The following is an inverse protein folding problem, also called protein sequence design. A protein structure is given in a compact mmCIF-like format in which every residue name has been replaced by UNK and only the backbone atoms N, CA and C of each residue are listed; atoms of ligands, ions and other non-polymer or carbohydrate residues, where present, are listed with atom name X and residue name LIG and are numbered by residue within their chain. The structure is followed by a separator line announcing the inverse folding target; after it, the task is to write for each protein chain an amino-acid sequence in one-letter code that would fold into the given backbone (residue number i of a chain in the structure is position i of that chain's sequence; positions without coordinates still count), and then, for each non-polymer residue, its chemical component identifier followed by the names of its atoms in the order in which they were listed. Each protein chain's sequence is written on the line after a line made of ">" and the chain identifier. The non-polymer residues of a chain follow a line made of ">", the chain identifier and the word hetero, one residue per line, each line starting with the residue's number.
data_IF_741666058904
#
_entry.id   IF_741666058904
#
_cell.length_a   1.000
_cell.length_b   1.000
_cell.length_c   1.000
_cell.angle_alpha   90.00
_cell.angle_beta   90.00
_cell.angle_gamma   90.00
#
_symmetry.space_group_name_H-M   'P 1'
#
loop_
_entity.id
_entity.type
_entity.pdbx_description
1 polymer ?
#
# COMPACT_ATOMS: atom_id res chain seq x y z
N UNK A 1 4.25 6.84 -12.25
CA UNK A 1 2.69 6.11 -12.51
C UNK A 1 2.70 4.96 -13.41
N UNK A 2 3.27 5.14 -14.84
CA UNK A 2 2.84 4.29 -15.68
C UNK A 2 3.33 2.58 -15.69
N UNK A 3 4.14 2.46 -14.91
CA UNK A 3 4.72 1.33 -14.55
C UNK A 3 3.71 0.64 -13.54
N UNK A 4 3.86 1.04 -12.51
CA UNK A 4 2.57 0.16 -11.96
C UNK A 4 1.62 0.14 -12.38
N UNK A 5 0.94 0.90 -13.09
CA UNK A 5 -0.37 0.43 -14.25
C UNK A 5 0.11 -1.22 -15.04
N UNK A 6 0.83 -0.98 -16.09
CA UNK A 6 1.50 -2.21 -16.11
C UNK A 6 2.00 -3.75 -15.76
N UNK A 7 2.31 -3.12 -14.56
CA UNK A 7 3.21 -4.44 -13.59
C UNK A 7 1.73 -4.76 -13.41
N UNK A 8 0.54 -4.25 -13.19
CA UNK A 8 -0.89 -4.97 -12.41
C UNK A 8 -2.03 -5.31 -12.99
N UNK A 9 -1.50 -5.56 -14.24
CA UNK A 9 -2.52 -6.30 -15.36
C UNK A 9 -2.79 -7.25 -15.62
N UNK A 10 -2.14 -8.02 -14.57
CA UNK A 10 -2.42 -9.46 -14.62
C UNK A 10 -3.38 -9.34 -13.06
N UNK A 11 -3.67 -8.62 -12.32
CA UNK A 11 -4.59 -8.50 -11.32
C UNK A 11 -6.22 -8.11 -11.35
N UNK A 12 -6.71 -8.44 -10.63
CA UNK A 12 -8.27 -7.76 -10.86
C UNK A 12 -8.60 -6.99 -10.16
N UNK A 13 -9.69 -6.07 -10.58
CA UNK A 13 -10.08 -4.66 -10.68
C UNK A 13 -9.29 -3.66 -9.27
N UNK A 14 -10.07 -4.68 -8.13
CA UNK A 14 -9.59 -4.05 -6.92
C UNK A 14 -8.03 -4.13 -6.49
N UNK A 15 -7.95 -5.44 -7.02
CA UNK A 15 -6.42 -4.84 -6.81
C UNK A 15 -5.51 -4.20 -7.58
N UNK A 16 -5.85 -4.48 -8.76
CA UNK A 16 -5.38 -2.96 -9.36
C UNK A 16 -5.28 -1.80 -8.66
N UNK A 17 -6.27 -1.63 -8.82
CA UNK A 17 -7.20 0.18 -7.90
C UNK A 17 -6.11 0.06 -6.94
N UNK A 18 -6.26 -1.19 -5.75
CA UNK A 18 -5.32 -0.44 -4.41
C UNK A 18 -3.60 -0.26 -4.47
N UNK A 19 -3.36 -1.64 -5.73
CA UNK A 19 -1.41 -1.32 -6.04
C UNK A 19 -1.31 0.05 -6.51
N UNK A 20 -1.77 1.13 -7.74
CA UNK A 20 -1.47 2.19 -8.13
C UNK A 20 -1.92 2.61 -6.77
N UNK A 21 -3.18 3.11 -5.80
CA UNK A 21 -3.20 3.83 -4.86
C UNK A 21 -2.07 3.98 -3.87
N UNK A 22 -1.27 3.15 -3.71
CA UNK A 22 -0.12 2.42 -2.94
C UNK A 22 0.84 2.76 -4.15
N UNK A 23 1.20 3.10 -5.33
CA UNK A 23 2.08 3.21 -6.03
C UNK A 23 2.31 4.74 -6.08
N UNK A 24 0.98 5.16 -5.80
CA UNK A 24 0.92 7.17 -5.89
C UNK A 24 1.28 7.47 -4.93
N UNK A 25 1.41 6.68 -3.79
CA UNK A 25 2.10 7.62 -2.33
C UNK A 25 3.35 7.10 -2.26
N UNK A 26 4.15 5.67 -3.12
CA UNK A 26 5.37 5.75 -2.81
C UNK A 26 6.21 6.67 -3.38
N UNK A 27 7.77 6.63 -2.26
CA UNK A 27 8.64 7.72 -2.38
C UNK A 27 9.42 7.38 -3.93
N UNK A 28 10.65 7.72 -3.94
CA UNK A 28 11.73 7.43 -4.66
C UNK A 28 12.36 5.87 -4.55
N UNK A 29 12.52 5.41 -3.35
CA UNK A 29 12.98 4.08 -3.39
C UNK A 29 11.80 3.10 -3.18
N UNK A 30 10.56 3.33 -3.38
CA UNK A 30 9.72 2.37 -3.80
C UNK A 30 8.63 1.96 -2.36
N UNK A 31 9.52 2.79 -1.25
CA UNK A 31 8.65 2.67 0.51
C UNK A 31 7.27 3.40 0.01
N UNK A 32 5.74 2.95 0.68
CA UNK A 32 4.94 3.93 0.72
C UNK A 32 4.29 3.69 2.13
N UNK A 33 3.63 4.54 2.94
CA UNK A 33 2.92 4.69 4.19
C UNK A 33 1.86 5.46 4.23
N UNK A 34 0.72 5.06 3.06
CA UNK A 34 -0.80 5.43 3.57
C UNK A 34 -1.19 4.47 4.19
N UNK A 35 -2.51 5.34 5.05
CA UNK A 35 -3.05 4.26 6.10
C UNK A 35 -4.30 3.46 5.20
N UNK A 36 -4.68 2.32 5.66
CA UNK A 36 -5.88 1.38 5.12
C UNK A 36 -6.92 2.34 4.87
N UNK A 37 -7.48 3.45 5.41
CA UNK A 37 -8.42 4.49 4.84
C UNK A 37 -8.01 5.41 3.57
N UNK A 38 -7.01 6.14 3.48
CA UNK A 38 -6.42 6.62 2.79
C UNK A 38 -6.56 5.47 1.57
N UNK A 39 -6.02 4.49 1.61
CA UNK A 39 -6.06 3.30 0.26
C UNK A 39 -7.39 3.23 -0.40
N UNK A 40 -7.92 3.38 0.61
CA UNK A 40 -9.73 3.02 0.39
C UNK A 40 -10.31 3.96 -0.60
N UNK A 41 -9.74 5.57 0.07
CA UNK A 41 -10.69 6.74 -0.63
C UNK A 41 -10.08 6.71 -2.35
N UNK A 42 -8.63 6.58 -2.23
CA UNK A 42 -7.90 6.73 -3.81
C UNK A 42 -7.83 5.38 -4.42
N UNK A 43 -8.55 4.29 -3.86
CA UNK A 43 -8.82 3.36 -4.48
C UNK A 43 -10.47 3.24 -4.97
N UNK A 44 -11.30 4.06 -4.41
CA UNK A 44 -12.71 3.60 -4.26
C UNK A 44 -13.54 2.71 -4.31
N UNK A 45 -13.10 1.58 -2.83
CA UNK A 45 -13.03 0.69 -2.36
C UNK A 45 -13.27 0.93 -0.51
N UNK A 46 -14.10 -0.21 0.04
CA UNK A 46 -14.41 -0.67 1.58
C UNK A 46 -12.81 -0.70 2.09
N UNK A 47 -12.23 -0.10 2.86
CA UNK A 47 -10.85 -0.36 3.85
C UNK A 47 -11.35 -2.43 4.12
N UNK A 48 -12.09 -3.00 4.65
CA UNK A 48 -12.43 -4.19 4.21
C UNK A 48 -11.92 -5.09 2.78
N UNK A 49 -12.14 -4.22 1.98
CA UNK A 49 -11.90 -4.51 0.37
C UNK A 49 -10.48 -4.56 0.09
N UNK A 50 -9.83 -3.42 0.58
CA UNK A 50 -8.32 -3.33 0.80
C UNK A 50 -7.93 -3.69 1.43
N UNK A 51 -8.09 -3.99 2.88
CA UNK A 51 -7.36 -5.35 3.83
C UNK A 51 -7.47 -7.02 2.71
N UNK A 52 -8.34 -7.16 2.31
CA UNK A 52 -8.38 -8.15 1.61
C UNK A 52 -7.23 -8.22 0.30
N UNK A 53 -7.45 -6.98 -0.64
CA UNK A 53 -6.26 -6.98 -1.39
C UNK A 53 -4.98 -6.82 -1.31
N UNK A 54 -4.59 -6.64 -0.33
CA UNK A 54 -3.37 -6.05 0.47
C UNK A 54 -2.92 -7.63 0.63
N UNK A 55 -3.71 -8.27 1.89
CA UNK A 55 -3.22 -9.65 2.05
C UNK A 55 -2.81 -10.44 0.48
N UNK A 56 -3.95 -10.40 -0.80
CA UNK A 56 -3.84 -10.88 -1.94
C UNK A 56 -2.92 -10.63 -2.90
N UNK A 57 -2.32 -9.17 -2.29
CA UNK A 57 -1.19 -8.73 -2.98
C UNK A 57 0.35 -9.61 -2.68
N UNK A 58 0.03 -9.55 -1.27
CA UNK A 58 1.83 -10.26 -0.60
C UNK A 58 1.56 -11.70 -0.84
N UNK A 59 0.41 -12.07 -0.89
CA UNK A 59 0.50 -13.65 -1.06
C UNK A 59 1.22 -13.77 -2.42
N UNK A 60 0.81 -12.76 -3.80
CA UNK A 60 1.44 -13.29 -5.11
C UNK A 60 2.79 -12.61 -5.35
N UNK A 61 3.66 -12.01 -3.97
CA UNK A 61 4.39 -11.54 -3.83
C UNK A 61 4.81 -10.21 -4.68
N UNK A 62 3.65 -9.24 -4.72
CA UNK A 62 3.61 -8.12 -5.24
C UNK A 62 3.97 -6.91 -4.61
N UNK A 63 3.76 -7.42 -3.10
CA UNK A 63 4.02 -6.23 -2.04
C UNK A 63 4.66 -7.12 -0.87
N UNK A 64 5.24 -6.34 -0.21
CA UNK A 64 5.90 -6.56 0.99
C UNK A 64 5.15 -5.31 2.45
N UNK A 65 4.73 -6.10 3.17
CA UNK A 65 3.69 -5.02 4.10
C UNK A 65 5.16 -5.25 5.61
N UNK A 66 5.30 -3.98 6.20
CA UNK A 66 6.18 -3.64 7.02
C UNK A 66 5.42 -3.10 8.25
N UNK A 67 5.58 -3.63 9.58
CA UNK A 67 4.94 -2.71 10.40
C UNK A 67 5.90 -2.11 10.75
N UNK A 68 6.46 -0.99 10.60
CA UNK A 68 6.93 0.26 11.72
C UNK A 68 6.79 -0.17 12.73
N UNK A 69 7.54 -0.71 13.95
CA UNK A 69 7.63 -0.25 15.20
C UNK A 69 8.07 1.12 15.20
N UNK A 70 7.16 1.88 15.73
CA UNK A 70 6.96 3.64 16.21
C UNK A 70 8.30 3.75 16.54
N UNK A 71 8.78 4.91 15.94
CA UNK A 71 10.24 5.10 16.64
C UNK A 71 10.27 5.44 18.14
N UNK A 72 11.07 4.71 19.00
CA UNK A 72 11.07 5.15 20.23
C UNK A 72 10.73 6.23 20.72
N UNK A 73 9.85 7.03 21.79
CA UNK A 73 9.75 8.31 22.10
C UNK A 73 11.32 8.92 21.64
N UNK A 74 11.77 9.72 21.15
CA UNK A 74 12.80 10.55 21.24
C UNK A 74 13.28 10.78 22.96
N UNK A 75 14.62 10.25 23.50
CA UNK A 75 14.89 10.49 24.55
C UNK A 75 14.71 11.64 25.02
N UNK A 76 13.59 11.43 26.25
CA UNK A 76 13.89 12.81 27.30
C UNK A 76 15.16 12.83 27.66
N UNK A 77 16.70 13.68 27.34
CA UNK A 77 17.58 13.91 27.97
C UNK A 77 17.16 14.86 28.76
N UNK A 78 18.19 14.86 30.28
CA UNK A 78 17.54 15.46 31.30
C UNK A 78 18.73 17.32 31.39
#
# INVERSE_FOLDING_TARGET
>A
MKFALLATRDLGKNERAVAIAIAAHANHEGNAWPSVATIAEYAGCSERTVQRCLAKLVQLGRLVVSRSLASPPASTGW
#
